data_IF_243908668715
#
_entry.id   IF_243908668715
#
_cell.length_a   1.000
_cell.length_b   1.000
_cell.length_c   1.000
_cell.angle_alpha   90.00
_cell.angle_beta   90.00
_cell.angle_gamma   90.00
#
_symmetry.space_group_name_H-M   'P 1'
#
loop_
_entity.id
_entity.type
_entity.pdbx_description
1 polymer ?
#
# COMPACT_ATOMS: atom_id res chain seq x y z
N UNK A 1 1.52 10.97 -25.98
CA UNK A 1 1.63 9.92 -24.77
C UNK A 1 3.22 9.93 -23.92
N UNK A 2 3.74 9.80 -22.96
CA UNK A 2 4.94 9.58 -22.76
C UNK A 2 4.68 8.65 -21.21
N UNK A 3 5.85 7.64 -21.42
CA UNK A 3 6.07 6.88 -20.94
C UNK A 3 7.40 6.78 -20.17
N UNK A 4 7.15 6.23 -18.45
CA UNK A 4 7.93 6.47 -17.37
C UNK A 4 8.30 4.96 -17.00
N UNK A 5 9.27 4.60 -16.22
CA UNK A 5 9.55 3.48 -15.58
C UNK A 5 9.70 3.83 -14.64
N UNK A 6 8.82 3.23 -13.26
CA UNK A 6 8.77 2.98 -11.75
C UNK A 6 10.43 2.80 -11.24
N UNK A 7 10.96 1.79 -11.79
CA UNK A 7 12.32 1.77 -11.41
C UNK A 7 13.34 2.83 -11.25
N UNK A 8 13.21 3.58 -12.20
CA UNK A 8 13.84 4.75 -12.11
C UNK A 8 13.95 5.46 -10.29
N UNK A 9 12.68 5.55 -9.81
CA UNK A 9 12.63 5.68 -9.05
C UNK A 9 12.74 5.32 -7.18
N UNK A 10 13.88 5.35 -6.38
CA UNK A 10 14.19 4.81 -5.29
C UNK A 10 12.88 4.72 -4.45
N UNK A 11 12.07 5.81 -3.62
CA UNK A 11 11.06 5.89 -3.47
C UNK A 11 9.85 6.85 -4.11
N UNK A 12 8.69 6.88 -3.21
CA UNK A 12 7.61 7.60 -3.39
C UNK A 12 7.68 9.13 -3.95
N UNK A 13 8.88 10.05 -2.81
CA UNK A 13 9.15 11.35 -3.20
C UNK A 13 9.92 11.64 -3.84
N UNK A 14 10.72 10.92 -4.64
CA UNK A 14 11.37 11.28 -6.05
C UNK A 14 10.37 11.17 -6.67
N UNK A 15 9.48 10.34 -6.82
CA UNK A 15 8.44 9.96 -8.34
C UNK A 15 7.53 11.48 -7.87
N UNK A 16 7.18 11.58 -7.08
CA UNK A 16 6.06 12.83 -6.79
C UNK A 16 7.04 13.67 -7.32
N UNK A 17 7.99 14.07 -6.68
CA UNK A 17 9.04 15.27 -7.35
C UNK A 17 9.28 15.65 -8.57
N UNK A 18 9.17 14.17 -9.35
CA UNK A 18 9.35 14.36 -10.75
C UNK A 18 7.86 14.49 -11.29
N UNK A 19 6.99 14.39 -11.10
CA UNK A 19 5.71 14.15 -11.98
C UNK A 19 5.24 15.60 -11.44
N UNK A 20 5.80 16.45 -10.37
CA UNK A 20 5.69 17.76 -10.10
C UNK A 20 5.93 18.62 -11.09
N UNK A 21 7.27 18.35 -11.30
CA UNK A 21 7.97 18.59 -12.40
C UNK A 21 7.35 18.52 -14.22
N UNK A 22 7.02 17.36 -14.45
CA UNK A 22 6.15 17.22 -15.47
C UNK A 22 4.81 17.81 -15.36
N UNK A 23 3.90 18.08 -13.95
CA UNK A 23 3.14 18.96 -14.27
C UNK A 23 3.19 20.26 -14.69
N UNK A 24 4.20 20.89 -14.08
CA UNK A 24 4.52 22.27 -14.55
C UNK A 24 4.37 22.52 -16.19
N UNK A 25 5.39 21.38 -16.89
CA UNK A 25 5.39 21.06 -18.42
C UNK A 25 3.74 20.47 -18.84
N UNK A 26 2.80 21.06 -18.65
CA UNK A 26 1.98 20.18 -19.00
C UNK A 26 1.83 18.67 -19.13
N UNK A 27 2.39 17.90 -18.92
CA UNK A 27 1.82 16.75 -18.10
C UNK A 27 1.47 15.86 -17.15
N UNK A 28 0.35 15.76 -17.64
CA UNK A 28 -0.40 14.56 -16.57
C UNK A 28 -0.51 13.31 -16.47
N UNK A 29 -0.43 12.44 -15.51
CA UNK A 29 -0.43 10.68 -15.46
C UNK A 29 -1.59 10.70 -15.57
N UNK A 30 -1.96 9.53 -16.27
CA UNK A 30 -3.30 8.60 -16.52
C UNK A 30 -3.41 7.57 -16.10
N UNK A 31 -2.50 6.73 -15.50
CA UNK A 31 -2.77 5.05 -15.54
C UNK A 31 -1.45 4.43 -15.05
N UNK A 32 -0.90 3.95 -14.41
CA UNK A 32 0.15 3.26 -13.75
C UNK A 32 0.10 1.84 -14.10
N UNK A 33 1.09 1.11 -13.88
CA UNK A 33 0.85 -0.13 -13.50
C UNK A 33 2.45 -0.81 -12.95
N UNK A 34 2.34 -1.74 -12.75
CA UNK A 34 4.10 -2.29 -11.46
C UNK A 34 5.43 -1.55 -12.14
N UNK A 35 5.06 -1.60 -13.69
CA UNK A 35 6.71 -1.03 -14.14
C UNK A 35 6.82 0.52 -14.73
N UNK A 36 5.58 0.81 -15.07
CA UNK A 36 5.55 2.21 -15.82
C UNK A 36 4.39 3.23 -15.05
N UNK A 37 4.35 4.30 -15.71
CA UNK A 37 3.52 5.37 -15.28
C UNK A 37 3.36 6.08 -16.97
N UNK A 38 1.99 6.27 -17.56
CA UNK A 38 1.67 7.04 -18.36
C UNK A 38 0.98 8.53 -18.34
N UNK A 39 2.16 9.54 -19.28
CA UNK A 39 1.66 10.80 -18.59
C UNK A 39 1.03 10.94 -20.34
N UNK A 40 -0.15 12.05 -19.98
CA UNK A 40 -0.66 12.78 -21.30
C UNK A 40 -0.45 13.53 -21.32
N UNK A 41 -0.77 15.07 -22.21
CA UNK A 41 -0.85 16.06 -22.50
C UNK A 41 -2.03 16.72 -21.91
N UNK A 42 -1.84 17.64 -20.77
CA UNK A 42 -3.18 18.11 -20.07
C UNK A 42 -2.78 19.99 -20.25
N UNK A 43 -3.45 20.67 -20.12
CA UNK A 43 -3.67 21.95 -20.07
C UNK A 43 -3.69 22.64 -18.36
N UNK A 44 -3.77 21.50 -17.65
CA UNK A 44 -3.81 22.05 -16.18
C UNK A 44 -1.85 21.69 -15.95
N UNK A 45 -1.50 22.86 -15.37
CA UNK A 45 0.11 22.96 -15.15
C UNK A 45 0.71 23.08 -13.76
N UNK A 46 -0.50 22.92 -13.08
CA UNK A 46 -0.71 23.80 -10.72
C UNK A 46 -0.88 22.71 -10.29
N UNK A 47 -0.96 22.07 -9.35
CA UNK A 47 -0.88 21.48 -8.25
C UNK A 47 -0.11 20.88 -7.84
N UNK A 48 -0.75 19.47 -7.12
CA UNK A 48 0.64 18.56 -6.29
C UNK A 48 0.15 17.04 -6.41
N UNK A 49 0.92 16.08 -6.55
CA UNK A 49 0.46 14.84 -6.62
C UNK A 49 0.98 14.08 -5.26
N UNK A 50 0.00 13.19 -4.81
CA UNK A 50 0.59 12.55 -3.61
C UNK A 50 0.35 10.86 -4.17
N UNK A 51 1.11 9.83 -2.85
CA UNK A 51 0.87 8.39 -3.54
C UNK A 51 0.87 8.08 -1.79
N UNK A 52 -0.54 7.10 -1.82
CA UNK A 52 -0.65 6.62 -0.56
C UNK A 52 -1.02 5.17 -0.89
N UNK A 53 -1.25 4.48 0.22
CA UNK A 53 -1.69 2.57 -0.12
C UNK A 53 -2.80 2.36 0.97
N UNK A 54 -3.72 2.08 -0.09
CA UNK A 54 -5.22 1.49 0.59
C UNK A 54 -4.86 0.53 1.42
N UNK A 55 -5.61 0.35 2.73
CA UNK A 55 -4.83 -0.28 3.66
C UNK A 55 -6.34 -1.43 3.68
N UNK A 56 -6.14 -2.51 2.99
CA UNK A 56 -7.25 -3.76 3.10
C UNK A 56 -7.97 -3.83 4.62
N UNK A 57 -7.51 -3.18 5.73
CA UNK A 57 -7.88 -4.17 6.66
C UNK A 57 -8.57 -2.92 8.08
N UNK A 58 -9.25 -2.14 7.47
CA UNK A 58 -9.91 -1.31 7.95
C UNK A 58 -11.73 -1.64 7.91
N UNK A 59 -12.17 -2.33 7.24
CA UNK A 59 -13.38 -2.25 6.50
C UNK A 59 -13.98 -1.58 5.82
N UNK A 60 -13.33 -0.18 5.30
CA UNK A 60 -13.23 0.23 4.25
C UNK A 60 -12.89 -0.38 2.71
N UNK A 61 -14.12 -0.60 1.69
CA UNK A 61 -13.91 -0.85 1.13
C UNK A 61 -13.59 0.51 0.10
N UNK A 62 -12.70 -0.35 -1.38
CA UNK A 62 -12.15 1.03 -1.97
C UNK A 62 -12.54 2.41 -2.53
N UNK A 63 -14.17 2.18 -2.44
CA UNK A 63 -15.01 3.39 -2.75
C UNK A 63 -14.77 4.54 -1.68
N UNK A 64 -14.99 3.80 -0.11
CA UNK A 64 -15.11 4.76 1.26
C UNK A 64 -13.58 5.69 0.90
N UNK A 65 -12.75 4.50 0.68
CA UNK A 65 -11.26 5.22 0.69
C UNK A 65 -11.06 6.38 -0.31
N UNK A 66 -11.53 6.43 -1.43
CA UNK A 66 -11.16 7.08 -2.18
C UNK A 66 -12.29 8.28 -2.22
N UNK A 67 -13.41 8.23 -1.02
CA UNK A 67 -14.66 8.94 -1.60
C UNK A 67 -13.87 10.09 -0.21
N UNK A 68 -13.29 9.40 0.72
CA UNK A 68 -12.74 10.41 2.18
C UNK A 68 -11.59 11.14 1.48
N UNK A 69 -10.58 10.62 0.35
CA UNK A 69 -9.74 11.64 -0.08
C UNK A 69 -10.55 12.86 -1.01
N UNK A 70 -11.20 12.36 -1.66
CA UNK A 70 -11.81 13.11 -2.63
C UNK A 70 -12.51 14.18 -1.59
N UNK A 71 -13.57 14.28 -0.64
CA UNK A 71 -13.93 15.58 0.37
C UNK A 71 -12.88 16.22 0.71
N UNK A 72 -11.62 15.67 0.66
CA UNK A 72 -11.02 16.39 1.18
C UNK A 72 -9.74 17.38 0.29
N UNK A 73 -10.42 17.41 -1.28
CA UNK A 73 -9.77 17.77 -2.15
C UNK A 73 -8.58 17.13 -3.18
N UNK A 74 -8.48 16.07 -3.16
CA UNK A 74 -7.50 15.03 -3.26
C UNK A 74 -8.22 14.02 -4.16
N UNK A 75 -8.10 14.31 -5.90
CA UNK A 75 -8.74 13.47 -6.71
C UNK A 75 -7.53 12.43 -6.83
N UNK A 76 -8.74 11.38 -6.92
CA UNK A 76 -7.35 9.98 -7.39
C UNK A 76 -7.38 10.01 -9.35
N UNK A 77 -6.19 10.00 -9.82
CA UNK A 77 -5.87 9.89 -10.72
C UNK A 77 -5.80 8.43 -11.41
N UNK A 78 -4.85 7.61 -10.90
CA UNK A 78 -4.31 6.22 -11.01
C UNK A 78 -4.51 5.40 -9.82
N UNK A 79 -4.50 4.07 -9.82
CA UNK A 79 -4.46 3.30 -9.17
C UNK A 79 -3.46 1.88 -9.78
N UNK A 80 -2.82 1.42 -8.95
CA UNK A 80 -2.11 0.39 -9.12
C UNK A 80 -2.40 -1.26 -8.17
N UNK A 81 -2.80 -1.40 -7.69
CA UNK A 81 -2.75 -3.12 -6.46
C UNK A 81 -4.07 -1.98 -5.75
N UNK A 82 -3.21 -1.54 -4.54
CA UNK A 82 -3.42 -0.92 -3.15
C UNK A 82 -2.44 0.74 -3.05
N UNK A 83 -2.03 0.62 -4.46
CA UNK A 83 -1.42 2.13 -4.40
C UNK A 83 -2.36 2.84 -5.41
N UNK A 84 -2.56 4.00 -4.96
CA UNK A 84 -3.24 4.93 -5.10
C UNK A 84 -2.47 6.46 -5.66
N UNK A 85 -2.22 7.27 -6.73
CA UNK A 85 -1.67 8.41 -7.27
C UNK A 85 -2.73 9.67 -6.93
N UNK A 86 -2.75 10.51 -6.21
CA UNK A 86 -3.85 11.61 -5.74
C UNK A 86 -3.19 12.43 -6.20
N UNK A 87 -4.09 13.81 -6.90
CA UNK A 87 -3.84 14.83 -7.35
C UNK A 87 -4.50 16.33 -6.66
N UNK A 88 -4.33 17.09 -6.37
CA UNK A 88 -4.84 18.11 -5.99
C UNK A 88 -4.72 19.21 -6.36
N UNK A 89 -5.38 20.10 -6.84
CA UNK A 89 -5.10 21.39 -7.60
C UNK A 89 -4.29 22.67 -6.23
N UNK A 90 -4.99 22.41 -5.44
CA UNK A 90 -4.06 23.20 -4.12
C UNK A 90 -2.55 22.80 -3.72
N UNK A 91 -1.51 24.09 -4.60
CA UNK A 91 -0.15 23.31 -4.28
C UNK A 91 0.12 23.71 -2.94
N UNK A 92 -0.64 23.99 -1.72
CA UNK A 92 -0.04 24.42 -0.64
C UNK A 92 -1.11 22.98 0.60
N UNK A 93 -1.80 22.70 -0.28
CA UNK A 93 -2.85 21.38 0.71
C UNK A 93 -1.19 20.39 1.46
N UNK A 94 -1.61 19.91 2.56
CA UNK A 94 -1.10 18.85 3.23
C UNK A 94 -2.03 17.90 2.83
N UNK A 95 -1.65 16.90 2.56
CA UNK A 95 -2.29 15.59 2.39
C UNK A 95 -2.59 15.20 3.93
N UNK A 96 -4.10 14.53 4.05
CA UNK A 96 -3.70 14.64 5.31
C UNK A 96 -3.18 13.26 5.97
N UNK A 97 -2.28 13.19 6.90
CA UNK A 97 -1.24 12.32 7.32
C UNK A 97 -2.78 11.12 7.67
N UNK A 98 -2.51 10.46 7.17
CA UNK A 98 -3.39 9.50 7.46
C UNK A 98 -2.88 8.73 8.46
N UNK A 99 -3.29 9.06 10.11
CA UNK A 99 -2.82 8.16 10.86
C UNK A 99 -3.08 6.60 10.79
N UNK A 100 -3.41 6.34 9.76
CA UNK A 100 -2.96 5.11 8.88
C UNK A 100 -2.20 5.07 8.60
N UNK A 101 -0.69 5.43 7.62
CA UNK A 101 0.28 4.83 7.83
C UNK A 101 1.05 4.05 9.01
N UNK A 102 0.93 5.33 10.02
CA UNK A 102 1.16 4.56 11.69
C UNK A 102 0.65 2.94 11.45
N UNK A 103 -0.51 3.02 11.73
CA UNK A 103 -1.40 1.69 11.46
C UNK A 103 -1.41 0.73 10.79
N UNK A 104 -0.72 0.96 9.04
CA UNK A 104 -0.10 0.46 8.66
C UNK A 104 1.52 -0.64 9.00
N UNK A 105 2.41 0.44 9.32
CA UNK A 105 3.44 -0.11 9.86
C UNK A 105 3.17 -0.85 10.94
N UNK A 106 2.20 -0.71 11.92
CA UNK A 106 2.15 -1.83 13.02
C UNK A 106 1.25 -2.99 12.67
N UNK A 107 0.23 -2.31 11.36
CA UNK A 107 -0.40 -4.23 10.66
C UNK A 107 0.74 -4.58 10.28
N UNK A 108 1.27 -4.30 9.71
CA UNK A 108 2.38 -5.36 8.96
C UNK A 108 3.53 -5.92 9.99
N UNK A 109 3.85 -5.13 11.26
CA UNK A 109 4.45 -5.42 12.03
C UNK A 109 3.38 -6.41 12.67
N UNK A 110 2.53 -6.44 13.06
CA UNK A 110 1.72 -7.36 13.88
C UNK A 110 1.24 -8.68 12.65
N UNK A 111 1.21 -8.07 11.88
CA UNK A 111 0.94 -9.47 10.71
C UNK A 111 1.85 -10.64 10.72
N UNK A 112 3.06 -9.88 10.73
CA UNK A 112 4.44 -10.74 10.87
C UNK A 112 4.40 -11.51 12.19
N UNK A 113 4.26 -10.81 13.31
CA UNK A 113 4.50 -11.35 14.69
C UNK A 113 3.15 -12.37 14.77
N UNK A 114 2.20 -11.87 14.56
CA UNK A 114 0.81 -13.08 14.77
C UNK A 114 1.00 -14.88 13.32
N UNK A 115 2.07 -14.36 12.31
CA UNK A 115 2.37 -15.65 11.78
C UNK A 115 3.88 -16.25 12.39
N UNK A 116 4.30 -15.45 12.84
CA UNK A 116 5.39 -16.11 14.06
C UNK A 116 4.52 -16.76 15.09
N UNK A 117 4.05 -16.04 16.05
CA UNK A 117 3.46 -17.21 17.25
C UNK A 117 2.67 -17.94 17.00
N UNK A 118 2.06 -17.80 15.73
CA UNK A 118 0.97 -19.20 15.41
C UNK A 118 2.12 -20.32 14.80
N UNK A 119 3.27 -20.22 14.42
CA UNK A 119 4.29 -21.27 13.85
C UNK A 119 4.97 -21.70 14.93
N UNK A 120 5.21 -20.95 16.35
CA UNK A 120 5.22 -21.48 17.39
C UNK A 120 4.81 -22.18 17.91
N UNK A 121 3.22 -21.93 18.65
CA UNK A 121 2.03 -22.84 18.74
C UNK A 121 2.01 -24.05 17.92
N UNK A 122 2.16 -23.80 16.13
CA UNK A 122 2.14 -25.47 15.65
C UNK A 122 3.11 -25.89 15.73
N UNK A 123 4.54 -25.67 15.93
CA UNK A 123 5.47 -26.67 16.65
C UNK A 123 4.95 -27.00 17.86
N UNK A 124 4.78 -26.20 19.02
CA UNK A 124 4.41 -26.79 20.08
C UNK A 124 3.74 -28.15 20.66
N UNK A 125 2.21 -27.70 19.78
CA UNK A 125 1.06 -28.70 19.07
C UNK A 125 1.91 -30.01 18.92
N UNK A 126 2.41 -29.69 17.89
CA UNK A 126 3.00 -31.23 17.14
C UNK A 126 3.74 -31.84 17.88
N UNK A 127 4.94 -31.05 18.94
CA UNK A 127 5.76 -32.03 19.76
C UNK A 127 5.11 -32.69 20.84
N UNK A 128 4.21 -31.82 21.68
CA UNK A 128 3.04 -32.69 22.50
C UNK A 128 2.25 -33.98 21.81
N UNK A 129 1.84 -33.56 20.38
CA UNK A 129 1.15 -34.88 19.70
C UNK A 129 2.17 -35.88 19.94
N UNK A 130 3.63 -35.73 19.73
CA UNK A 130 4.06 -36.55 19.03
C UNK A 130 4.77 -37.80 20.52
N UNK A 131 4.50 -36.85 21.50
CA UNK A 131 5.09 -37.22 22.73
C UNK A 131 3.44 -37.96 23.54
N UNK A 132 2.40 -38.04 22.97
CA UNK A 132 1.50 -38.82 23.25
C UNK A 132 1.07 -39.94 22.15
N UNK A 133 1.51 -39.81 20.94
CA UNK A 133 1.81 -41.11 20.58
C UNK A 133 2.74 -42.23 20.57
N UNK A 134 3.98 -41.62 21.05
CA UNK A 134 5.12 -42.55 21.13
C UNK A 134 4.77 -43.20 22.51
N UNK A 135 4.20 -42.22 23.81
CA UNK A 135 3.65 -43.12 24.65
C UNK A 135 2.79 -43.86 24.96
N UNK A 136 1.60 -43.44 24.30
CA UNK A 136 0.60 -44.42 23.91
C UNK A 136 1.17 -46.00 23.16
N UNK A 137 2.29 -45.74 22.16
CA UNK A 137 2.62 -47.28 21.40
C UNK A 137 3.03 -47.99 22.31
N UNK A 138 3.85 -47.55 23.11
CA UNK A 138 4.86 -48.50 24.83
C UNK A 138 3.42 -49.18 25.79
N UNK A 139 2.18 -48.89 25.19
CA UNK A 139 1.34 -49.53 26.33
C UNK A 139 0.48 -50.72 25.79
N UNK A 140 0.89 -50.57 24.31
CA UNK A 140 0.04 -51.68 23.08
C UNK A 140 1.36 -52.92 23.22
N UNK A 141 2.70 -52.81 23.80
CA UNK A 141 3.88 -53.92 23.45
C UNK A 141 3.58 -55.02 25.03
N UNK A 142 3.20 -54.17 26.12
CA UNK A 142 3.19 -55.39 26.88
C UNK A 142 1.49 -56.32 27.20
#
# INVERSE_FOLDING_TARGET
MKKIKLKNYSNNDSLIQYLNEQLALGWMPTSFNKHYLYLEKSPVTTGQFFIDYSAPTHGWNNSEYIQFYFNYGFNPIANFQNKYLFYTADSIASFPSCSEQLKWNDYFKSSKLYSIINFIIFIIFSSLFWDVFTSSTYLFQQ
#
